data_IF_583194802139
#
_entry.id   IF_583194802139
#
_cell.length_a   1.000
_cell.length_b   1.000
_cell.length_c   1.000
_cell.angle_alpha   90.00
_cell.angle_beta   90.00
_cell.angle_gamma   90.00
#
_symmetry.space_group_name_H-M   'P 1'
#
loop_
_entity.id
_entity.type
_entity.pdbx_description
1 polymer ?
#
# COMPACT_ATOMS: atom_id res chain seq x y z
N UNK A 1 30.85 4.87 23.57
CA UNK A 1 29.81 3.90 23.71
C UNK A 1 30.21 3.61 22.47
N UNK A 2 30.69 2.23 22.01
CA UNK A 2 30.17 1.35 20.75
C UNK A 2 28.82 1.51 19.97
N UNK A 3 28.59 2.02 18.94
CA UNK A 3 26.88 2.04 18.71
C UNK A 3 26.89 0.82 18.68
N UNK A 4 25.72 0.18 18.96
CA UNK A 4 25.23 -1.32 19.03
C UNK A 4 24.75 -1.48 17.58
N UNK A 5 25.57 -2.75 17.14
CA UNK A 5 25.39 -3.35 15.66
C UNK A 5 24.15 -2.88 15.08
N UNK A 6 22.89 -3.09 15.80
CA UNK A 6 21.39 -3.00 15.84
C UNK A 6 21.31 -1.46 14.58
N UNK A 7 22.41 -0.54 15.23
CA UNK A 7 22.11 0.75 15.20
C UNK A 7 23.08 1.09 13.40
N UNK A 8 23.68 0.29 13.06
CA UNK A 8 24.75 0.09 11.83
C UNK A 8 23.86 -0.91 10.38
N UNK A 9 24.34 -0.35 9.66
CA UNK A 9 23.69 -1.17 8.60
C UNK A 9 23.87 -2.60 8.13
N UNK A 10 25.03 -2.73 8.53
CA UNK A 10 25.89 -4.02 8.09
C UNK A 10 26.56 -4.19 9.66
N UNK A 11 26.12 -4.20 10.34
CA UNK A 11 26.62 -4.52 12.16
C UNK A 11 25.81 -6.30 12.00
N UNK A 12 27.37 -6.86 13.07
CA UNK A 12 26.88 -8.22 13.23
C UNK A 12 26.38 -8.51 14.38
N UNK A 13 24.79 -8.71 14.10
CA UNK A 13 24.13 -8.91 14.88
C UNK A 13 23.70 -10.31 15.60
N UNK A 14 23.91 -10.88 16.46
CA UNK A 14 23.16 -12.10 16.86
C UNK A 14 21.60 -12.38 16.43
N UNK A 15 21.27 -13.48 16.65
CA UNK A 15 19.37 -13.94 15.80
C UNK A 15 18.98 -13.65 16.71
N UNK A 16 19.43 -14.12 18.51
CA UNK A 16 18.41 -13.58 19.47
C UNK A 16 17.98 -12.17 19.22
N UNK A 17 19.06 -11.33 19.21
CA UNK A 17 18.89 -9.47 19.35
C UNK A 17 18.23 -9.38 17.58
N UNK A 18 18.43 -9.93 16.69
CA UNK A 18 17.30 -9.83 15.35
C UNK A 18 16.35 -9.98 14.92
N UNK A 19 16.02 -11.40 15.53
CA UNK A 19 14.24 -12.22 15.57
C UNK A 19 12.91 -10.82 16.47
N UNK A 20 13.34 -10.42 17.69
CA UNK A 20 12.80 -9.40 17.77
C UNK A 20 12.51 -8.66 17.38
N UNK A 21 13.32 -7.65 16.93
CA UNK A 21 13.56 -6.34 15.77
C UNK A 21 12.85 -6.44 14.40
N UNK A 22 13.36 -7.77 14.02
CA UNK A 22 12.31 -8.06 12.19
C UNK A 22 11.07 -8.63 12.50
N UNK A 23 10.72 -9.22 14.09
CA UNK A 23 9.18 -9.75 14.71
C UNK A 23 8.41 -8.31 14.60
N UNK A 24 8.75 -7.54 15.06
CA UNK A 24 9.04 -5.92 15.26
C UNK A 24 7.84 -4.93 14.00
N UNK A 25 8.98 -5.30 13.09
CA UNK A 25 8.43 -4.82 12.24
C UNK A 25 7.86 -5.70 11.12
N UNK A 26 7.27 -6.87 11.26
CA UNK A 26 6.29 -7.23 10.39
C UNK A 26 4.75 -7.36 11.21
N UNK A 27 4.99 -7.08 12.55
CA UNK A 27 3.80 -7.32 13.33
C UNK A 27 3.05 -5.38 13.29
N UNK A 28 3.89 -4.98 12.94
CA UNK A 28 3.49 -3.33 12.55
C UNK A 28 3.01 -3.31 11.32
N UNK A 29 3.47 -3.96 9.84
CA UNK A 29 2.80 -3.85 8.88
C UNK A 29 1.82 -4.97 8.51
N UNK A 30 1.66 -5.98 9.70
CA UNK A 30 0.84 -7.28 9.02
C UNK A 30 -0.46 -7.23 8.90
N UNK A 31 -1.19 -6.14 9.52
CA UNK A 31 -2.93 -5.84 9.18
C UNK A 31 -2.43 -5.13 7.89
N UNK A 32 -1.58 -3.94 7.57
CA UNK A 32 -1.62 -3.64 6.68
C UNK A 32 -1.51 -4.16 5.17
N UNK A 33 -0.65 -4.85 5.13
CA UNK A 33 -0.17 -5.80 4.42
C UNK A 33 -1.35 -6.85 3.45
N UNK A 34 -2.03 -7.61 4.79
CA UNK A 34 -2.93 -8.44 4.39
C UNK A 34 -4.48 -7.70 3.68
N UNK A 35 -4.90 -6.88 4.38
CA UNK A 35 -6.16 -6.17 4.54
C UNK A 35 -7.01 -5.53 2.83
N UNK A 36 -5.32 -5.08 2.29
CA UNK A 36 -6.08 -5.18 0.48
C UNK A 36 -6.39 -6.27 -0.52
N UNK A 37 -5.94 -7.18 0.44
CA UNK A 37 -6.38 -9.00 -0.47
C UNK A 37 -7.68 -9.50 0.13
N UNK A 38 -7.82 -9.05 1.37
CA UNK A 38 -8.93 -9.52 1.72
C UNK A 38 -10.22 -8.40 1.56
N UNK A 39 -9.99 -7.55 1.39
CA UNK A 39 -11.29 -6.81 0.86
C UNK A 39 -11.20 -6.61 -0.64
N UNK A 40 -10.07 -6.82 -1.54
CA UNK A 40 -10.01 -7.45 -2.98
C UNK A 40 -11.29 -8.48 -2.83
N UNK A 41 -10.70 -9.76 -2.66
CA UNK A 41 -11.37 -10.89 -2.49
C UNK A 41 -12.58 -11.13 -2.08
N UNK A 42 -13.21 -10.36 -1.00
CA UNK A 42 -14.26 -10.10 -0.59
C UNK A 42 -15.33 -9.18 -1.82
N UNK A 43 -14.82 -8.28 -2.39
CA UNK A 43 -15.69 -7.17 -3.10
C UNK A 43 -15.40 -8.51 -4.56
N UNK A 44 -14.94 -8.97 -4.82
CA UNK A 44 -15.00 -9.71 -5.89
C UNK A 44 -16.02 -11.38 -5.93
N UNK A 45 -16.09 -11.42 -4.75
CA UNK A 45 -17.19 -12.67 -4.39
C UNK A 45 -16.18 -13.81 -4.28
N UNK A 46 -14.93 -13.64 -4.33
CA UNK A 46 -13.52 -15.05 -4.02
C UNK A 46 -13.87 -16.36 -3.13
N UNK A 47 -13.82 -17.38 -3.11
CA UNK A 47 -14.14 -18.35 -2.42
C UNK A 47 -12.94 -18.51 -1.28
N UNK A 48 -13.00 -18.99 -0.17
CA UNK A 48 -12.36 -18.61 1.04
C UNK A 48 -11.16 -19.26 1.24
N UNK A 49 -11.06 -20.42 0.38
CA UNK A 49 -9.72 -21.31 -0.12
C UNK A 49 -8.64 -20.53 -1.03
N UNK A 50 -9.25 -20.18 -1.98
CA UNK A 50 -9.11 -19.24 -2.90
C UNK A 50 -8.06 -17.62 -2.27
N UNK A 51 -9.41 -16.89 -1.30
CA UNK A 51 -8.52 -15.87 -0.35
C UNK A 51 -7.42 -16.21 0.20
N UNK A 52 -7.76 -17.24 0.78
CA UNK A 52 -6.42 -17.70 2.11
C UNK A 52 -4.82 -18.04 1.10
N UNK A 53 -4.86 -18.40 -0.19
CA UNK A 53 -3.94 -18.87 -0.54
C UNK A 53 -3.54 -17.38 -1.21
N UNK A 54 -4.45 -16.71 -1.99
CA UNK A 54 -3.68 -14.79 -2.08
C UNK A 54 -3.09 -14.19 -0.84
N UNK A 55 -3.66 -14.50 0.35
CA UNK A 55 -2.90 -14.17 1.55
C UNK A 55 -1.52 -14.43 1.91
N UNK A 56 -1.53 -15.97 1.60
CA UNK A 56 -0.22 -16.63 1.54
C UNK A 56 0.76 -16.10 0.53
N UNK A 57 0.44 -16.10 -0.35
CA UNK A 57 1.29 -15.71 -1.66
C UNK A 57 1.51 -14.04 -1.44
N UNK A 58 0.89 -13.08 -0.97
CA UNK A 58 0.92 -12.09 -1.06
C UNK A 58 2.20 -12.21 0.43
N UNK A 59 2.00 -12.72 1.46
CA UNK A 59 3.09 -12.97 2.62
C UNK A 59 4.66 -13.22 1.87
N UNK A 60 4.71 -14.71 0.94
CA UNK A 60 5.87 -15.16 0.58
C UNK A 60 6.42 -13.84 -0.46
N UNK A 61 5.95 -13.43 -1.35
CA UNK A 61 6.28 -12.57 -1.85
C UNK A 61 6.67 -10.91 -1.13
N UNK A 62 5.97 -10.44 -0.20
CA UNK A 62 6.71 -9.45 0.25
C UNK A 62 7.49 -9.93 1.28
N UNK A 63 7.76 -10.86 1.74
CA UNK A 63 8.73 -11.15 2.56
C UNK A 63 10.28 -11.54 1.33
N UNK A 64 10.37 -11.87 -0.30
CA UNK A 64 11.37 -11.76 -1.27
C UNK A 64 11.23 -10.41 -1.40
N UNK A 65 10.37 -10.00 -1.46
CA UNK A 65 10.74 -8.79 -1.85
C UNK A 65 11.44 -7.69 -0.98
N UNK A 66 11.40 -7.87 0.03
CA UNK A 66 11.86 -7.41 1.21
C UNK A 66 13.64 -7.58 1.31
N UNK A 67 13.91 -9.43 1.48
CA UNK A 67 15.32 -9.57 1.15
C UNK A 67 15.73 -9.18 -0.22
N UNK A 68 15.09 -8.93 -1.29
CA UNK A 68 15.86 -8.11 -2.62
C UNK A 68 16.21 -7.01 -1.99
N UNK A 69 15.55 -6.27 -1.41
CA UNK A 69 15.59 -4.55 -1.40
C UNK A 69 16.82 -4.29 -0.33
N UNK A 70 16.74 -5.36 1.06
CA UNK A 70 17.50 -5.71 1.87
C UNK A 70 19.47 -6.22 0.89
N UNK A 71 19.08 -6.62 0.15
CA UNK A 71 19.93 -8.18 -0.04
C UNK A 71 19.99 -7.78 -2.11
N UNK A 72 20.70 -6.65 -2.47
CA UNK A 72 20.47 -6.79 -4.27
C UNK A 72 20.38 -7.67 -5.31
N UNK A 73 19.65 -7.70 -5.69
CA UNK A 73 20.12 -8.57 -7.03
C UNK A 73 20.41 -8.03 -8.40
N UNK A 74 21.69 -7.37 -8.65
CA UNK A 74 22.27 -6.46 -9.82
C UNK A 74 22.12 -4.78 -9.11
N UNK A 75 20.60 -4.43 -9.82
CA UNK A 75 20.44 -3.06 -9.60
C UNK A 75 19.04 -2.83 -9.46
N UNK A 76 17.99 -3.95 -8.27
CA UNK A 76 17.22 -4.02 -8.50
C UNK A 76 17.48 -4.29 -6.45
N UNK A 77 16.91 -3.52 -6.04
CA UNK A 77 16.97 -3.27 -4.45
C UNK A 77 17.91 -2.40 -4.14
N UNK A 78 17.81 -1.41 -2.81
CA UNK A 78 18.42 -0.32 -2.46
C UNK A 78 19.69 -0.52 -2.07
N UNK A 79 19.37 -2.15 -1.26
CA UNK A 79 20.41 -2.06 0.21
C UNK A 79 19.85 -1.36 1.75
N UNK A 80 18.50 -0.65 1.12
CA UNK A 80 18.13 0.19 2.63
C UNK A 80 17.17 -0.88 3.21
N UNK A 81 16.87 -0.45 4.64
CA UNK A 81 16.37 -1.22 5.77
C UNK A 81 14.80 -1.01 5.56
N UNK A 82 14.05 -1.76 4.43
CA UNK A 82 13.20 -1.08 3.76
C UNK A 82 12.19 -2.55 3.81
N UNK A 83 11.16 -2.62 4.66
CA UNK A 83 10.24 -3.47 4.22
C UNK A 83 9.11 -3.29 3.44
N UNK A 84 9.24 -3.85 2.30
CA UNK A 84 8.10 -4.34 1.58
C UNK A 84 6.45 -5.19 1.42
N UNK A 85 5.39 -4.75 1.32
CA UNK A 85 4.36 -5.26 1.19
C UNK A 85 3.17 -4.66 0.24
N UNK A 86 1.87 -5.25 0.52
CA UNK A 86 0.59 -5.07 -0.88
C UNK A 86 0.46 -3.29 -0.27
N UNK A 87 0.09 -2.74 -1.29
CA UNK A 87 0.06 -1.20 -1.21
C UNK A 87 -1.26 -0.78 -1.97
N UNK A 88 -2.05 -0.47 -0.14
CA UNK A 88 -3.44 0.23 -0.96
C UNK A 88 -3.68 1.61 -1.98
N UNK A 89 -2.33 1.88 -2.38
CA UNK A 89 -2.63 2.65 -4.01
C UNK A 89 -3.10 2.32 -4.67
N UNK A 90 -3.35 1.32 -5.13
CA UNK A 90 -3.60 0.35 -6.08
C UNK A 90 -5.00 -0.08 -6.00
N UNK A 91 -5.63 -0.11 -4.85
CA UNK A 91 -6.54 -1.08 -4.20
C UNK A 91 -8.45 -0.27 -4.86
N UNK A 92 -8.29 0.45 -4.88
CA UNK A 92 -9.52 1.14 -5.13
C UNK A 92 -9.40 0.88 -7.39
N UNK A 93 -8.18 0.93 -7.61
CA UNK A 93 -8.65 1.04 -9.19
C UNK A 93 -8.57 -0.87 -9.53
N UNK A 94 -7.82 -1.64 -8.41
CA UNK A 94 -7.56 -3.06 -7.94
C UNK A 94 -9.14 -3.50 -8.20
N UNK A 95 -9.84 -2.90 -7.55
CA UNK A 95 -11.47 -3.24 -7.25
C UNK A 95 -12.52 -2.90 -8.33
N UNK A 96 -11.89 -1.72 -9.23
CA UNK A 96 -12.92 -1.32 -10.48
C UNK A 96 -12.39 -2.23 -11.31
N UNK A 97 -11.35 -2.63 -11.68
CA UNK A 97 -10.67 -3.74 -12.75
C UNK A 97 -11.00 -4.86 -12.31
N UNK A 98 -11.40 -5.47 -11.10
CA UNK A 98 -11.65 -7.00 -11.04
C UNK A 98 -12.85 -7.01 -10.92
N UNK A 99 -13.83 -6.02 -10.83
CA UNK A 99 -15.18 -6.10 -10.39
C UNK A 99 -15.96 -6.12 -11.87
N UNK A 100 -15.34 -5.34 -12.90
CA UNK A 100 -15.52 -4.93 -14.06
C UNK A 100 -15.26 -5.85 -15.71
N UNK A 101 -13.86 -6.41 -14.76
CA UNK A 101 -13.03 -6.92 -16.51
C UNK A 101 -12.85 -8.51 -15.75
N UNK A 102 -12.23 -8.50 -14.23
CA UNK A 102 -12.10 -9.98 -14.25
C UNK A 102 -10.79 -9.79 -13.46
N UNK A 103 -10.38 -11.01 -12.37
CA UNK A 103 -8.96 -11.04 -11.55
C UNK A 103 -7.85 -11.41 -13.03
N UNK A 104 -7.59 -11.90 -14.24
CA UNK A 104 -7.13 -12.30 -15.17
C UNK A 104 -6.61 -10.84 -16.01
N UNK A 105 -7.55 -9.76 -15.78
CA UNK A 105 -7.13 -8.77 -16.44
C UNK A 105 -6.53 -7.67 -15.35
N UNK A 106 -6.50 -7.67 -14.22
CA UNK A 106 -6.20 -7.45 -13.31
C UNK A 106 -4.57 -7.64 -13.57
N UNK A 107 -4.33 -9.20 -13.30
CA UNK A 107 -3.30 -9.23 -13.17
C UNK A 107 -2.74 -9.62 -13.96
N UNK A 108 -2.76 -9.08 -15.14
CA UNK A 108 -2.39 -8.66 -16.89
C UNK A 108 -1.99 -7.54 -16.53
N UNK A 109 -2.49 -6.19 -16.06
CA UNK A 109 -2.40 -4.85 -16.24
C UNK A 109 -1.39 -4.91 -15.16
N UNK A 110 -1.07 -5.72 -13.46
CA UNK A 110 -0.40 -5.50 -12.87
C UNK A 110 1.37 -5.84 -12.99
N UNK A 111 1.29 -6.98 -13.92
CA UNK A 111 2.48 -7.54 -14.32
C UNK A 111 2.99 -6.75 -15.20
N UNK A 112 2.30 -6.15 -16.52
CA UNK A 112 3.01 -5.02 -17.67
C UNK A 112 3.04 -4.06 -16.67
N UNK A 113 2.59 -3.54 -15.95
CA UNK A 113 2.89 -1.91 -15.19
C UNK A 113 3.95 -2.18 -14.08
N UNK A 114 4.13 -3.63 -13.34
CA UNK A 114 5.28 -3.56 -12.26
C UNK A 114 6.29 -3.64 -13.53
N UNK A 115 6.72 -4.24 -14.42
CA UNK A 115 7.37 -4.56 -15.58
C UNK A 115 8.08 -3.03 -15.79
N UNK A 116 6.79 -1.75 -16.23
CA UNK A 116 7.13 -0.46 -16.61
C UNK A 116 8.03 -0.14 -15.39
N UNK A 117 7.21 0.37 -14.08
CA UNK A 117 7.51 0.70 -13.17
C UNK A 117 9.60 0.46 -12.89
N UNK A 118 9.85 -1.41 -13.23
CA UNK A 118 10.69 -1.72 -12.46
C UNK A 118 12.13 -1.29 -13.67
N UNK A 119 11.43 -0.75 -15.00
CA UNK A 119 12.28 -0.60 -15.73
C UNK A 119 12.39 1.16 -15.75
N UNK A 120 11.67 1.54 -15.22
CA UNK A 120 11.92 3.21 -14.87
C UNK A 120 12.69 3.58 -13.52
N UNK A 121 12.90 2.17 -13.05
CA UNK A 121 13.50 2.65 -11.42
C UNK A 121 15.24 2.63 -12.28
N UNK A 122 15.09 1.40 -13.19
CA UNK A 122 16.81 1.65 -13.92
C UNK A 122 17.29 2.73 -14.10
N UNK A 123 16.10 3.61 -14.59
CA UNK A 123 16.23 4.88 -15.44
C UNK A 123 15.81 6.30 -14.72
N UNK A 124 16.17 6.22 -13.18
CA UNK A 124 15.53 7.35 -13.04
C UNK A 124 15.61 9.14 -13.13
N UNK A 125 16.54 9.03 -14.07
CA UNK A 125 16.96 10.45 -14.23
C UNK A 125 15.99 11.14 -15.68
N UNK A 126 15.83 10.58 -16.42
CA UNK A 126 14.57 11.00 -17.21
C UNK A 126 13.28 10.84 -16.71
N UNK A 127 12.18 10.30 -15.76
CA UNK A 127 11.29 10.74 -15.47
C UNK A 127 10.80 11.47 -13.94
N UNK A 128 11.96 11.61 -13.17
CA UNK A 128 11.72 12.19 -11.78
C UNK A 128 11.47 13.74 -12.06
N UNK A 129 11.63 14.34 -13.13
CA UNK A 129 11.24 15.62 -13.69
C UNK A 129 9.74 15.55 -14.37
N UNK A 130 8.65 14.56 -14.03
CA UNK A 130 7.92 14.71 -14.61
C UNK A 130 6.42 14.90 -14.28
N UNK A 131 7.43 14.03 -12.49
CA UNK A 131 6.32 14.44 -11.58
C UNK A 131 7.52 14.67 -10.18
N UNK A 132 6.24 16.09 -10.05
CA UNK A 132 6.81 17.34 -9.06
C UNK A 132 5.97 16.94 -7.82
N UNK A 133 6.35 17.21 -6.98
CA UNK A 133 5.98 17.18 -5.15
C UNK A 133 4.44 17.30 -5.27
N UNK A 134 4.21 18.59 -6.08
CA UNK A 134 2.60 18.84 -6.02
C UNK A 134 1.88 17.73 -6.48
N UNK A 135 2.22 17.37 -7.68
CA UNK A 135 1.27 16.17 -8.45
C UNK A 135 1.29 14.87 -7.70
N UNK A 136 2.62 14.37 -6.95
CA UNK A 136 2.34 13.16 -5.89
C UNK A 136 1.31 13.84 -4.71
N UNK A 137 1.39 14.49 -4.63
CA UNK A 137 0.81 15.42 -3.01
C UNK A 137 -0.72 15.12 -3.43
N UNK A 138 -0.64 15.77 -4.77
CA UNK A 138 -2.20 15.71 -4.78
C UNK A 138 -2.64 14.50 -5.36
N UNK A 139 -1.93 13.25 -5.91
CA UNK A 139 -2.65 12.34 -5.92
C UNK A 139 -2.51 11.47 -4.60
N UNK A 140 -1.84 11.37 -3.62
CA UNK A 140 -1.94 10.71 -2.66
C UNK A 140 -3.08 11.20 -1.89
N UNK A 141 -3.12 12.17 -2.07
CA UNK A 141 -4.64 12.77 -1.15
C UNK A 141 -5.74 12.41 -2.05
N UNK A 142 -5.75 12.23 -3.34
CA UNK A 142 -6.98 11.33 -3.71
C UNK A 142 -6.71 9.99 -3.93
N UNK A 143 -6.03 9.37 -3.67
CA UNK A 143 -6.22 7.69 -3.26
C UNK A 143 -6.81 8.00 -1.81
N UNK A 144 -6.38 8.89 -0.90
CA UNK A 144 -7.00 8.73 0.51
C UNK A 144 -8.70 8.73 0.63
N UNK A 145 -9.00 9.62 0.00
CA UNK A 145 -10.41 9.73 -0.48
C UNK A 145 -11.06 8.95 -1.11
N UNK A 146 -10.18 7.92 -2.27
CA UNK A 146 -11.07 6.77 -3.04
C UNK A 146 -10.98 5.72 -1.81
N UNK A 147 -10.31 5.65 -1.01
CA UNK A 147 -10.33 4.71 -0.09
C UNK A 147 -11.36 4.67 1.07
N UNK A 148 -12.06 6.23 1.11
CA UNK A 148 -13.00 6.12 2.20
C UNK A 148 -14.50 5.40 2.25
N UNK A 149 -14.96 5.39 1.04
CA UNK A 149 -16.62 4.35 0.92
C UNK A 149 -15.76 3.10 1.15
N UNK A 150 -14.56 2.42 0.67
CA UNK A 150 -14.27 1.12 0.67
C UNK A 150 -14.38 0.49 2.36
N UNK A 151 -13.86 1.92 2.79
CA UNK A 151 -13.47 1.51 4.51
C UNK A 151 -14.94 1.55 5.33
N UNK A 152 -15.22 2.58 4.53
CA UNK A 152 -17.09 2.63 5.44
C UNK A 152 -17.95 1.35 5.20
N UNK A 153 -17.73 0.66 3.66
CA UNK A 153 -18.17 -0.63 2.82
C UNK A 153 -17.92 -2.06 3.78
N UNK A 154 -16.44 -1.87 4.25
CA UNK A 154 -16.19 -3.06 5.32
C UNK A 154 -16.63 -3.22 6.51
N UNK A 155 -16.81 -1.36 7.22
CA UNK A 155 -17.14 -1.41 8.53
C UNK A 155 -18.61 -1.55 8.28
N UNK A 156 -19.59 -1.17 7.51
CA UNK A 156 -20.63 -1.75 7.41
C UNK A 156 -20.82 -3.59 7.39
N UNK A 157 -19.84 -4.22 7.23
CA UNK A 157 -19.83 -5.63 7.28
C UNK A 157 -19.51 -6.12 5.71
N UNK A 158 -19.51 -5.15 4.54
CA UNK A 158 -19.10 -5.77 3.24
C UNK A 158 -20.23 -5.58 2.70
N UNK A 159 -19.78 -4.93 1.17
CA UNK A 159 -20.74 -4.23 0.26
C UNK A 159 -21.45 -5.64 -0.26
N UNK A 160 -22.94 -5.74 -0.14
CA UNK A 160 -23.31 -6.80 -0.63
C UNK A 160 -23.71 -7.93 0.47
N UNK A 161 -23.57 -7.39 1.87
CA UNK A 161 -23.68 -8.54 2.48
C UNK A 161 -25.13 -8.90 3.12
N UNK A 162 -25.80 -9.55 3.52
CA UNK A 162 -26.89 -10.04 4.00
C UNK A 162 -27.25 -8.94 5.46
N UNK A 163 -26.18 -8.97 5.65
CA UNK A 163 -26.25 -8.20 7.72
C UNK A 163 -25.46 -6.67 7.41
N UNK A 164 -25.27 -6.12 5.91
CA UNK A 164 -24.89 -4.89 6.16
C UNK A 164 -25.89 -3.79 6.59
N UNK A 165 -24.62 -2.84 7.35
CA UNK A 165 -25.32 -1.88 8.66
C UNK A 165 -26.46 -2.82 9.73
N UNK A 166 -25.89 -3.92 9.49
CA UNK A 166 -26.34 -4.47 11.03
C UNK A 166 -25.98 -3.56 12.13
N UNK A 167 -26.33 -4.11 13.92
CA UNK A 167 -26.32 -3.36 14.50
C UNK A 167 -25.00 -4.22 15.31
N UNK A 168 -25.15 -5.67 15.25
CA UNK A 168 -23.79 -6.12 15.59
C UNK A 168 -22.39 -5.78 14.42
N UNK A 169 -22.33 -5.23 13.09
CA UNK A 169 -21.29 -4.48 12.40
C UNK A 169 -20.47 -3.20 12.99
N UNK A 170 -22.05 -2.43 13.37
CA UNK A 170 -21.32 -1.33 14.40
C UNK A 170 -20.92 -1.41 15.55
N UNK A 171 -21.64 -2.57 16.37
CA UNK A 171 -20.60 -2.68 17.61
C UNK A 171 -19.51 -3.43 17.46
N UNK A 172 -19.13 -3.80 16.44
CA UNK A 172 -17.57 -4.24 16.35
C UNK A 172 -16.62 -3.55 15.62
N UNK A 173 -16.89 -2.89 14.51
CA UNK A 173 -16.32 -2.31 14.37
C UNK A 173 -16.18 -0.98 14.61
N UNK A 174 -16.99 -0.34 15.25
CA UNK A 174 -16.78 0.85 16.24
C UNK A 174 -16.09 0.69 17.79
N UNK A 175 -15.90 -0.72 18.28
CA UNK A 175 -15.52 -1.14 19.30
C UNK A 175 -14.12 -1.25 18.75
N UNK A 176 -13.65 -2.20 17.06
CA UNK A 176 -12.23 -2.26 16.91
C UNK A 176 -11.60 -0.89 16.65
N UNK A 177 -12.71 0.26 15.63
CA UNK A 177 -12.44 1.66 15.94
C UNK A 177 -11.62 2.42 16.88
N UNK A 178 -12.49 2.71 17.85
CA UNK A 178 -12.33 2.99 19.15
C UNK A 178 -10.78 2.10 19.60
N UNK A 179 -10.46 1.05 20.26
CA UNK A 179 -9.41 0.27 20.11
C UNK A 179 -8.24 0.96 19.67
N UNK A 180 -8.40 1.12 18.03
CA UNK A 180 -6.96 1.25 17.69
C UNK A 180 -6.67 2.65 17.29
N UNK A 181 -7.57 3.49 18.12
CA UNK A 181 -7.40 5.21 18.16
C UNK A 181 -7.61 5.26 19.86
N UNK A 182 -7.49 4.26 20.57
CA UNK A 182 -6.90 4.29 22.04
C UNK A 182 -5.16 4.06 21.84
N UNK A 183 -5.17 3.28 21.15
CA UNK A 183 -3.57 2.53 20.95
C UNK A 183 -2.45 3.75 20.26
N UNK A 184 -3.39 4.37 19.10
CA UNK A 184 -2.95 5.65 18.09
C UNK A 184 -3.13 6.61 19.02
N UNK A 185 -3.92 6.94 19.94
CA UNK A 185 -3.65 8.32 20.66
C UNK A 185 -2.75 8.09 22.01
N UNK A 186 -3.13 7.10 22.85
CA UNK A 186 -2.14 6.82 24.66
C UNK A 186 -1.04 6.01 24.30
N UNK A 187 -0.65 5.08 22.81
CA UNK A 187 0.05 4.56 22.81
C UNK A 187 1.41 5.00 22.96
N UNK A 188 2.68 4.50 23.53
CA UNK A 188 3.84 5.05 23.60
C UNK A 188 4.79 4.12 22.42
N UNK A 189 5.80 5.08 22.11
CA UNK A 189 6.59 4.32 21.47
C UNK A 189 6.47 2.81 20.55
N UNK A 190 6.66 1.46 20.47
CA UNK A 190 6.00 0.32 19.65
C UNK A 190 4.80 0.21 20.03
N UNK A 191 4.19 0.54 21.10
CA UNK A 191 2.51 0.23 21.36
C UNK A 191 1.91 0.84 20.53
N UNK A 192 2.23 2.04 20.07
CA UNK A 192 1.74 2.89 19.28
C UNK A 192 1.65 2.45 17.77
N UNK A 193 2.96 1.92 17.29
CA UNK A 193 3.24 0.92 15.71
C UNK A 193 2.24 -0.23 15.85
N UNK A 194 1.52 -0.57 16.74
CA UNK A 194 0.50 -2.03 17.09
C UNK A 194 -0.47 -1.91 17.11
N UNK A 195 -0.99 -0.50 17.01
CA UNK A 195 -2.61 -0.15 17.26
C UNK A 195 -3.32 -0.54 16.59
N UNK A 196 -3.57 -0.88 15.22
CA UNK A 196 -4.05 -1.37 14.24
C UNK A 196 -4.08 -2.71 14.25
N UNK A 197 -2.80 -3.56 14.85
CA UNK A 197 -3.08 -5.08 15.04
C UNK A 197 -3.44 -5.34 15.99
N UNK A 198 -3.26 -4.50 16.97
CA UNK A 198 -3.95 -4.87 18.62
C UNK A 198 -5.84 -4.37 18.40
N UNK A 199 -6.30 -3.60 17.63
CA UNK A 199 -7.82 -3.27 17.55
C UNK A 199 -8.59 -4.11 16.43
N UNK A 200 -7.30 -5.03 15.38
CA UNK A 200 -7.62 -5.84 14.98
C UNK A 200 -8.17 -7.62 15.61
N UNK A 201 -6.84 -7.25 16.69
CA UNK A 201 -6.82 -8.43 17.49
C UNK A 201 -8.07 -8.32 18.45
N UNK A 202 -7.97 -7.07 19.19
CA UNK A 202 -9.60 -7.16 19.82
C UNK A 202 -10.75 -7.12 19.60
N UNK A 203 -11.02 -6.43 18.54
CA UNK A 203 -12.30 -6.37 17.31
C UNK A 203 -12.62 -8.28 16.55
N UNK A 204 -11.46 -8.49 16.46
CA UNK A 204 -11.82 -10.21 16.26
C UNK A 204 -12.42 -11.15 17.25
N UNK A 205 -11.60 -11.05 18.12
CA UNK A 205 -12.15 -11.09 19.94
C UNK A 205 -13.41 -11.02 19.58
N UNK A 206 -13.94 -10.04 20.21
CA UNK A 206 -14.91 -9.69 20.13
C UNK A 206 -16.61 -10.00 19.04
N UNK A 207 -15.75 -10.09 17.84
CA UNK A 207 -16.50 -10.95 16.96
C UNK A 207 -17.11 -12.26 17.26
N UNK A 208 -15.81 -12.80 17.64
CA UNK A 208 -15.99 -14.42 18.15
C UNK A 208 -16.49 -14.78 19.39
N UNK A 209 -16.67 -13.87 20.47
CA UNK A 209 -17.44 -13.86 21.19
C UNK A 209 -19.29 -13.60 21.05
N UNK A 210 -19.38 -12.98 20.36
CA UNK A 210 -20.69 -12.63 19.43
C UNK A 210 -20.97 -13.62 18.17
N UNK A 211 -20.58 -14.76 17.85
CA UNK A 211 -21.05 -15.51 17.20
C UNK A 211 -20.32 -15.25 15.92
N UNK A 212 -19.92 -14.23 15.72
CA UNK A 212 -19.93 -13.67 13.66
C UNK A 212 -19.09 -14.87 12.89
N UNK A 213 -18.20 -15.53 13.87
CA UNK A 213 -16.73 -15.82 12.98
C UNK A 213 -16.93 -17.29 12.45
N UNK A 214 -17.29 -17.79 11.56
CA UNK A 214 -17.21 -19.26 11.23
C UNK A 214 -16.01 -19.96 10.93
N UNK A 215 -15.35 -20.93 11.46
CA UNK A 215 -14.48 -21.64 11.77
C UNK A 215 -14.47 -22.82 11.12
N UNK A 216 -15.80 -23.19 10.16
CA UNK A 216 -16.05 -24.41 9.57
C UNK A 216 -14.94 -24.77 8.33
N UNK A 217 -14.21 -23.84 7.78
CA UNK A 217 -13.16 -23.79 6.73
C UNK A 217 -12.33 -24.55 7.68
N UNK A 218 -11.77 -24.51 8.37
CA UNK A 218 -10.54 -24.30 9.16
C UNK A 218 -9.93 -26.38 8.91
N UNK A 219 -11.21 -26.95 8.79
CA UNK A 219 -10.89 -28.48 9.38
C UNK A 219 -9.84 -29.32 8.35
N UNK A 220 -10.22 -28.73 7.06
CA UNK A 220 -9.68 -29.63 6.10
C UNK A 220 -7.96 -28.92 5.30
N UNK A 221 -6.97 -28.04 6.10
CA UNK A 221 -5.97 -28.07 5.53
C UNK A 221 -4.70 -28.52 5.78
N UNK A 222 -3.71 -28.34 4.81
CA UNK A 222 -2.32 -29.07 4.54
C UNK A 222 -1.64 -28.38 5.79
N UNK A 223 -0.48 -29.23 6.17
CA UNK A 223 0.30 -28.55 7.23
C UNK A 223 1.36 -27.08 6.37
N UNK A 224 1.65 -27.82 5.35
CA UNK A 224 2.54 -26.92 4.44
C UNK A 224 1.73 -26.22 2.93
N UNK A 225 2.06 -25.41 2.62
CA UNK A 225 1.30 -25.07 1.04
C UNK A 225 2.59 -24.24 0.50
N UNK A 226 2.70 -24.44 -0.52
CA UNK A 226 3.66 -23.80 -1.77
C UNK A 226 2.71 -22.41 -2.37
N UNK A 227 3.23 -21.52 -2.59
CA UNK A 227 2.73 -19.98 -3.39
C UNK A 227 1.85 -20.92 -4.63
N UNK A 228 0.85 -21.15 -4.39
CA UNK A 228 0.26 -21.10 -6.03
C UNK A 228 0.71 -20.12 -7.57
N UNK A 229 1.03 -20.44 -8.38
CA UNK A 229 1.63 -19.52 -9.30
C UNK A 229 0.02 -19.46 -10.36
N UNK A 230 -0.02 -18.81 -10.62
CA UNK A 230 -0.51 -17.85 -12.05
C UNK A 230 -1.97 -18.81 -11.23
N UNK A 231 -2.72 -18.29 -10.19
CA UNK A 231 -4.03 -19.06 -9.68
C UNK A 231 -5.05 -17.88 -10.71
N UNK A 232 -4.70 -16.78 -11.28
CA UNK A 232 -5.44 -16.29 -12.36
C UNK A 232 -4.80 -16.44 -13.66
N UNK A 233 -5.56 -16.87 -15.09
CA UNK A 233 -4.45 -16.83 -16.09
C UNK A 233 -4.62 -14.86 -16.37
N UNK A 234 -3.24 -14.42 -16.74
CA UNK A 234 -3.21 -13.17 -17.31
C UNK A 234 -3.84 -12.83 -18.54
N UNK A 235 -4.90 -11.87 -18.57
CA UNK A 235 -5.33 -10.96 -19.71
C UNK A 235 -5.06 -9.65 -20.06
N UNK A 236 -4.84 -9.24 -20.83
CA UNK A 236 -3.85 -7.88 -21.49
C UNK A 236 -5.30 -6.84 -22.11
N UNK A 237 -5.52 -6.15 -21.27
CA UNK A 237 -6.31 -4.98 -21.74
C UNK A 237 -5.68 -4.25 -21.45
N UNK A 238 -5.81 -2.82 -22.91
CA UNK A 238 -4.98 -1.88 -22.95
C UNK A 238 -5.50 -0.67 -21.75
N UNK A 239 -6.96 -0.62 -22.03
CA UNK A 239 -7.46 0.68 -20.72
C UNK A 239 -6.79 -0.03 -19.52
N UNK A 240 -6.98 -1.17 -18.52
CA UNK A 240 -6.72 -1.59 -17.17
C UNK A 240 -5.12 -1.96 -17.13
N UNK A 241 -4.35 -1.63 -18.37
CA UNK A 241 -2.89 -1.62 -18.37
C UNK A 241 -2.26 0.30 -18.17
N UNK A 242 -2.92 0.90 -19.20
CA UNK A 242 -3.06 2.22 -18.85
C UNK A 242 -3.30 2.40 -17.42
N UNK A 243 -4.37 2.61 -16.75
CA UNK A 243 -5.07 3.13 -15.37
C UNK A 243 -4.04 2.45 -14.35
N UNK A 244 -3.81 1.37 -14.38
CA UNK A 244 -2.46 0.84 -13.21
C UNK A 244 -0.96 1.20 -13.88
N UNK A 245 -0.85 1.70 -14.93
CA UNK A 245 0.51 2.41 -14.87
C UNK A 245 0.72 3.91 -14.17
N UNK A 246 -0.58 4.51 -14.36
CA UNK A 246 -0.85 6.10 -14.04
C UNK A 246 -0.39 5.81 -12.37
N UNK A 247 -0.83 4.75 -11.70
CA UNK A 247 -0.90 4.92 -10.35
C UNK A 247 0.48 4.18 -9.85
N UNK A 248 1.48 3.68 -11.49
CA UNK A 248 2.59 2.72 -10.65
C UNK A 248 3.99 4.16 -10.58
N UNK A 249 3.75 5.17 -11.57
CA UNK A 249 3.94 6.45 -11.88
C UNK A 249 3.85 6.98 -10.25
N UNK A 250 2.51 7.29 -9.83
CA UNK A 250 2.70 7.56 -8.14
C UNK A 250 3.08 6.49 -7.29
N UNK A 251 3.03 5.33 -7.50
CA UNK A 251 4.12 4.94 -6.72
C UNK A 251 5.55 4.69 -6.16
N UNK A 252 5.63 4.97 -7.79
CA UNK A 252 7.62 5.05 -8.02
C UNK A 252 7.76 6.50 -7.07
N UNK A 253 7.04 7.61 -6.86
CA UNK A 253 7.09 9.25 -5.97
C UNK A 253 6.93 8.54 -4.59
N UNK A 254 6.21 7.55 -4.29
CA UNK A 254 6.07 7.45 -2.92
C UNK A 254 7.29 6.60 -2.32
N UNK A 255 8.16 5.56 -3.37
CA UNK A 255 9.36 4.50 -3.11
C UNK A 255 10.30 6.01 -2.68
N UNK A 256 10.41 6.76 -3.76
CA UNK A 256 11.33 8.03 -3.65
C UNK A 256 11.29 8.48 -2.34
N UNK A 257 10.44 8.96 -1.82
CA UNK A 257 10.20 9.71 -0.54
C UNK A 257 10.22 8.54 0.76
N UNK A 258 9.98 7.36 0.41
CA UNK A 258 10.34 6.43 1.66
C UNK A 258 11.55 6.14 1.94
N UNK A 259 11.68 6.22 0.71
CA UNK A 259 13.54 5.71 0.75
C UNK A 259 14.26 6.91 1.31
N UNK A 260 13.80 8.08 1.13
CA UNK A 260 14.65 9.85 0.97
C UNK A 260 13.90 10.37 2.58
N UNK A 261 12.95 9.67 3.10
CA UNK A 261 12.83 9.46 4.23
C UNK A 261 13.55 8.88 5.46
N UNK A 262 13.75 7.31 5.20
CA UNK A 262 14.53 6.83 5.70
C UNK A 262 15.73 7.23 6.20
N UNK A 263 16.65 7.25 4.83
CA UNK A 263 17.64 7.85 5.23
C UNK A 263 18.19 9.20 5.81
N UNK A 264 17.34 10.10 5.64
CA UNK A 264 17.48 11.21 6.42
C UNK A 264 16.53 10.79 7.76
N UNK A 265 15.89 10.69 8.42
CA UNK A 265 15.70 10.50 9.70
C UNK A 265 16.15 9.37 10.59
N UNK A 266 16.58 8.28 9.82
CA UNK A 266 17.03 6.71 10.43
C UNK A 266 18.81 6.69 9.86
N UNK A 267 18.97 6.71 9.10
CA UNK A 267 20.38 6.90 8.56
C UNK A 267 21.46 8.23 8.38
N UNK A 268 20.64 9.21 8.77
CA UNK A 268 21.18 10.28 9.19
C UNK A 268 21.61 11.03 7.74
N UNK A 269 21.85 10.37 6.71
CA UNK A 269 22.48 10.60 5.37
C UNK A 269 20.97 10.98 4.14
N UNK A 270 21.65 12.14 3.07
CA UNK A 270 21.06 12.33 2.16
C UNK A 270 21.09 11.17 1.15
N UNK A 271 19.88 10.35 0.90
CA UNK A 271 19.89 9.41 -0.13
C UNK A 271 20.22 9.02 -1.81
N UNK A 272 21.16 8.55 -1.89
CA UNK A 272 21.92 8.15 -3.17
C UNK A 272 21.27 8.35 -4.59
N UNK A 273 21.60 8.83 -5.41
CA UNK A 273 20.48 8.59 -6.88
C UNK A 273 20.31 6.80 -7.24
N UNK A 274 21.28 6.42 -6.62
CA UNK A 274 21.97 4.88 -7.14
C UNK A 274 20.09 4.04 -6.40
N UNK A 275 20.54 4.57 -4.65
CA UNK A 275 19.66 3.50 -4.17
C UNK A 275 18.08 4.32 -4.87
N UNK A 276 17.81 5.23 -4.55
CA UNK A 276 16.98 5.72 -5.14
C UNK A 276 15.67 5.17 -6.20
N UNK A 277 16.64 5.17 -7.12
CA UNK A 277 16.43 4.06 -8.59
C UNK A 277 16.08 2.88 -8.35
N UNK A 278 17.08 2.29 -7.67
CA UNK A 278 17.10 0.42 -7.11
C UNK A 278 15.97 0.38 -6.72
N UNK A 279 15.46 1.00 -5.52
CA UNK A 279 14.50 0.96 -4.67
C UNK A 279 13.09 0.81 -5.31
N UNK A 280 12.85 1.72 -6.49
CA UNK A 280 11.61 1.52 -7.48
C UNK A 280 12.03 0.43 -8.37
N UNK A 281 13.28 0.09 -8.87
CA UNK A 281 13.12 -1.00 -9.63
C UNK A 281 12.87 -2.62 -9.02
N UNK A 282 13.27 -2.55 -7.42
CA UNK A 282 12.64 -3.69 -7.03
C UNK A 282 11.48 -3.55 -6.71
N UNK A 283 10.39 -2.36 -6.47
CA UNK A 283 9.20 -2.20 -6.46
C UNK A 283 8.32 -2.64 -7.63
N UNK A 284 8.81 -2.29 -8.63
CA UNK A 284 8.46 -2.84 -10.14
C UNK A 284 8.54 -4.33 -10.46
N UNK A 285 9.32 -4.60 -10.39
CA UNK A 285 9.95 -5.96 -10.79
C UNK A 285 9.13 -6.75 -9.65
N UNK A 286 8.93 -7.02 -8.42
CA UNK A 286 8.52 -7.50 -7.46
C UNK A 286 7.44 -7.50 -7.30
N UNK A 287 6.47 -6.61 -7.76
CA UNK A 287 4.84 -6.10 -7.88
C UNK A 287 4.79 -7.12 -9.43
N UNK A 288 5.63 -6.98 -10.22
CA UNK A 288 4.95 -8.12 -11.54
C UNK A 288 5.31 -9.38 -10.90
N UNK A 289 6.12 -9.54 -10.21
CA UNK A 289 6.04 -11.00 -9.64
C UNK A 289 5.13 -11.25 -8.91
N UNK A 290 4.80 -10.49 -8.39
CA UNK A 290 3.46 -10.34 -7.13
C UNK A 290 1.97 -10.35 -7.78
N UNK A 291 1.87 -10.04 -9.14
CA UNK A 291 1.13 -10.49 -10.30
C UNK A 291 1.10 -11.77 -10.86
N UNK A 292 2.05 -12.01 -10.96
CA UNK A 292 1.91 -13.74 -11.45
C UNK A 292 1.51 -14.83 -10.37
N UNK A 293 1.64 -14.28 -8.90
CA UNK A 293 1.06 -15.09 -7.88
C UNK A 293 -0.08 -14.62 -7.55
N UNK A 294 -0.88 -13.65 -8.03
CA UNK A 294 -2.32 -13.23 -8.48
C UNK A 294 -2.72 -12.08 -7.34
N UNK A 295 -1.53 -11.23 -6.25
CA UNK A 295 -1.36 -10.62 -6.33
C UNK A 295 -1.31 -9.16 -5.90
N UNK A 296 -1.71 -8.02 -5.79
CA UNK A 296 -2.04 -6.95 -6.29
C UNK A 296 -0.19 -6.26 -6.05
N UNK A 297 -0.27 -4.98 -6.56
CA UNK A 297 1.23 -4.67 -6.34
C UNK A 297 2.16 -4.28 -4.96
N UNK A 298 3.52 -4.69 -5.03
CA UNK A 298 3.72 -5.11 -3.41
C UNK A 298 4.83 -3.94 -3.56
N UNK A 299 5.17 -2.80 -2.43
CA UNK A 299 5.75 -1.34 -2.59
C UNK A 299 6.46 -1.60 -1.44
N UNK A 300 7.42 -0.52 -1.48
CA UNK A 300 7.98 -0.40 -0.01
C UNK A 300 6.73 0.32 1.19
N UNK A 301 7.15 0.24 2.27
CA UNK A 301 5.73 0.43 3.04
C UNK A 301 6.79 1.47 4.57
N UNK A 302 5.73 2.45 4.09
CA UNK A 302 6.01 3.88 4.71
C UNK A 302 5.54 3.46 6.19
N UNK A 303 5.16 2.88 6.73
CA UNK A 303 5.22 2.75 8.32
C UNK A 303 6.04 2.11 9.19
N UNK A 304 7.13 1.33 8.25
CA UNK A 304 7.78 0.52 8.65
C UNK A 304 9.52 1.97 8.82
N UNK A 305 9.11 2.56 7.82
CA UNK A 305 10.22 3.66 7.30
C UNK A 305 10.07 4.93 8.87
N UNK A 306 8.67 4.94 9.70
CA UNK A 306 8.53 5.54 10.34
C UNK A 306 8.85 4.97 12.06
N UNK A 307 8.56 3.37 11.74
CA UNK A 307 9.47 2.63 12.85
C UNK A 307 10.56 2.52 13.06
N UNK A 308 11.38 2.58 11.73
CA UNK A 308 12.93 2.95 11.75
C UNK A 308 13.55 4.20 12.09
N UNK A 309 12.73 4.81 11.88
CA UNK A 309 13.07 6.15 12.35
C UNK A 309 13.50 6.29 13.76
N UNK A 310 11.94 5.70 14.35
CA UNK A 310 11.48 6.22 15.81
C UNK A 310 12.64 4.96 16.62
N UNK A 311 12.53 3.76 16.23
CA UNK A 311 13.48 2.84 16.62
C UNK A 311 14.97 2.95 17.04
N UNK A 312 15.70 3.82 15.93
CA UNK A 312 16.98 3.98 15.44
C UNK A 312 17.54 2.62 14.74
N UNK A 313 16.85 1.43 14.98
CA UNK A 313 17.16 -0.19 14.26
C UNK A 313 17.22 0.03 12.60
N UNK A 314 18.32 0.42 12.25
CA UNK A 314 18.73 -0.02 10.75
C UNK A 314 20.00 -1.19 10.09
N UNK A 315 19.73 -2.19 10.91
CA UNK A 315 20.34 -3.18 11.01
C UNK A 315 19.28 -4.54 9.67
N UNK A 316 20.45 -4.75 8.42
CA UNK A 316 19.81 -4.82 7.37
C UNK A 316 19.46 -6.65 7.83
N UNK A 317 20.22 -7.35 8.64
CA UNK A 317 19.83 -8.72 9.03
C UNK A 317 18.46 -8.51 9.77
N UNK A 318 18.53 -7.66 10.90
CA UNK A 318 17.92 -7.69 11.65
C UNK A 318 16.17 -7.25 11.13
N UNK A 319 16.02 -6.94 10.02
CA UNK A 319 14.92 -6.75 9.20
C UNK A 319 14.75 -8.11 8.68
N UNK A 320 15.73 -8.53 7.73
CA UNK A 320 15.67 -9.62 6.90
C UNK A 320 14.74 -11.04 7.86
N UNK A 321 15.56 -11.00 9.17
CA UNK A 321 14.80 -11.63 10.05
C UNK A 321 13.12 -12.32 10.21
N UNK A 322 12.70 -10.50 9.89
CA UNK A 322 11.64 -10.22 10.00
C UNK A 322 10.60 -10.83 8.49
N UNK A 323 11.40 -10.78 7.52
CA UNK A 323 10.57 -11.17 5.99
C UNK A 323 10.68 -12.29 5.73
N UNK A 324 12.01 -13.25 6.55
CA UNK A 324 12.16 -14.64 6.44
C UNK A 324 10.62 -15.26 7.66
N UNK A 325 10.67 -14.33 8.60
CA UNK A 325 9.21 -14.66 9.19
C UNK A 325 7.55 -14.59 8.53
N UNK A 326 8.06 -13.33 7.75
CA UNK A 326 6.99 -13.29 6.63
C UNK A 326 6.41 -14.35 5.67
N UNK A 327 7.95 -15.28 5.43
CA UNK A 327 7.97 -15.91 4.42
C UNK A 327 7.23 -17.57 5.14
N UNK A 328 7.70 -17.71 5.83
CA UNK A 328 7.18 -18.34 7.18
C UNK A 328 5.70 -19.17 7.05
N UNK A 329 5.35 -17.54 7.67
CA UNK A 329 3.95 -17.33 7.79
C UNK A 329 3.16 -17.74 6.75
N UNK A 330 3.67 -17.14 5.66
CA UNK A 330 2.52 -17.84 3.97
C UNK A 330 2.35 -18.85 3.70
N UNK A 331 3.85 -19.69 4.21
CA UNK A 331 3.85 -21.68 4.11
C UNK A 331 3.13 -22.10 5.03
N UNK A 332 2.38 -21.24 5.91
CA UNK A 332 1.57 -22.40 7.02
C UNK A 332 0.33 -21.90 6.54
N UNK A 333 -0.85 -22.80 5.39
CA UNK A 333 -2.25 -22.92 5.26
C UNK A 333 -3.06 -22.17 6.33
N UNK A 334 -3.01 -22.72 7.50
CA UNK A 334 -3.48 -22.02 8.42
C UNK A 334 -3.84 -20.98 9.22
N UNK A 335 -2.55 -19.91 8.43
CA UNK A 335 -2.74 -18.05 9.04
C UNK A 335 -3.33 -17.68 7.94
N UNK A 336 -3.11 -17.93 6.35
CA UNK A 336 -4.30 -17.56 5.59
C UNK A 336 -5.57 -18.02 5.73
N UNK A 337 -5.75 -18.88 6.34
CA UNK A 337 -7.35 -19.50 6.48
C UNK A 337 -7.65 -18.90 7.50
N UNK A 338 -6.87 -18.64 8.97
CA UNK A 338 -7.64 -17.69 10.24
C UNK A 338 -8.19 -16.37 9.85
N UNK A 339 -7.22 -15.78 8.63
CA UNK A 339 -7.12 -14.66 8.44
C UNK A 339 -8.76 -14.23 7.60
N UNK A 340 -8.72 -14.99 6.62
CA UNK A 340 -10.38 -15.31 5.91
C UNK A 340 -11.34 -15.35 6.75
N UNK A 341 -11.44 -15.89 7.99
CA UNK A 341 -12.40 -15.78 9.26
C UNK A 341 -12.74 -14.39 9.60
N UNK A 342 -12.13 -13.31 9.56
CA UNK A 342 -11.97 -12.30 10.27
C UNK A 342 -12.95 -11.73 9.15
N UNK A 343 -14.33 -10.83 10.11
CA UNK A 343 -15.49 -10.35 9.73
C UNK A 343 -14.63 -9.07 9.02
N UNK A 344 -15.57 -8.32 8.03
CA UNK A 344 -15.49 -7.55 7.53
C UNK A 344 -15.51 -6.27 8.16
N UNK A 345 -16.31 -5.90 9.23
CA UNK A 345 -16.82 -5.09 10.26
C UNK A 345 -15.35 -4.91 11.02
N UNK A 346 -14.49 -5.76 11.55
CA UNK A 346 -13.30 -6.06 12.13
C UNK A 346 -12.20 -4.92 10.84
N UNK A 347 -12.55 -5.44 10.15
CA UNK A 347 -11.15 -4.75 8.76
C UNK A 347 -11.73 -3.39 8.63
N UNK A 348 -12.68 -3.26 8.50
CA UNK A 348 -13.59 -1.78 8.54
C UNK A 348 -13.28 -0.57 9.44
N UNK A 349 -12.98 -1.35 10.64
CA UNK A 349 -12.73 -0.54 11.86
C UNK A 349 -11.11 -0.13 11.90
N UNK A 350 -10.28 -1.13 11.14
CA UNK A 350 -8.81 -0.74 11.04
C UNK A 350 -9.26 0.03 9.97
N UNK A 351 -9.60 0.61 9.17
CA UNK A 351 -8.87 0.74 7.40
C UNK A 351 -9.40 2.37 7.30
N UNK A 352 -10.64 2.64 8.12
CA UNK A 352 -10.95 3.60 8.55
C UNK A 352 -10.05 4.48 8.89
N UNK A 353 -9.23 4.46 9.89
CA UNK A 353 -8.01 5.29 10.82
C UNK A 353 -6.73 5.11 9.70
N UNK A 354 -6.70 4.02 8.71
CA UNK A 354 -5.61 3.43 8.49
C UNK A 354 -5.74 4.60 6.77
N UNK A 355 -6.90 4.52 6.24
CA UNK A 355 -7.73 5.40 4.79
C UNK A 355 -7.40 6.83 6.15
N UNK A 356 -8.01 7.51 6.42
CA UNK A 356 -8.04 8.58 6.58
C UNK A 356 -6.57 9.38 7.19
N UNK A 357 -5.52 8.35 7.36
CA UNK A 357 -3.93 8.59 7.59
C UNK A 357 -2.98 8.69 6.35
N UNK A 358 -4.00 7.81 5.31
CA UNK A 358 -3.27 8.21 4.06
C UNK A 358 -3.78 9.40 3.26
N UNK A 359 -4.93 9.85 3.25
CA UNK A 359 -5.30 10.96 3.27
C UNK A 359 -4.60 12.34 4.02
N UNK A 360 -4.61 12.17 4.97
CA UNK A 360 -3.74 12.91 5.86
C UNK A 360 -2.53 13.51 5.47
N UNK A 361 -1.71 12.36 5.04
CA UNK A 361 -0.26 12.25 4.47
C UNK A 361 -0.43 13.26 3.33
N UNK A 362 -1.35 12.86 2.42
CA UNK A 362 -1.43 13.80 1.15
C UNK A 362 -1.25 15.31 1.34
N UNK A 363 -2.11 15.61 2.51
CA UNK A 363 -2.69 16.90 2.45
C UNK A 363 -1.20 17.88 3.53
N UNK A 364 -0.34 16.54 4.34
CA UNK A 364 0.96 17.07 4.67
C UNK A 364 2.26 17.36 3.42
N UNK A 365 1.77 16.65 2.52
CA UNK A 365 2.78 16.46 1.30
C UNK A 365 1.92 18.60 0.29
N UNK A 366 0.72 18.28 0.50
CA UNK A 366 0.39 19.67 -0.21
C UNK A 366 0.84 20.90 0.45
N UNK A 367 0.82 20.84 2.01
CA UNK A 367 1.21 21.59 2.81
C UNK A 367 2.66 22.20 2.75
N UNK A 368 3.70 21.08 2.40
CA UNK A 368 5.17 21.02 2.46
C UNK A 368 5.36 21.74 0.73
N UNK A 369 4.18 21.61 -0.64
CA UNK A 369 4.59 21.77 -1.24
C UNK A 369 3.96 23.67 -1.68
N UNK A 370 3.76 23.99 -0.69
CA UNK A 370 2.69 25.74 -0.83
C UNK A 370 1.88 25.94 -1.51
N UNK A 371 1.00 26.48 -1.26
CA UNK A 371 -0.55 26.95 -1.61
C UNK A 371 -0.22 28.38 -2.41
N UNK A 372 0.54 28.38 -3.56
CA UNK A 372 0.39 29.15 -4.69
C UNK A 372 -0.54 29.01 -5.85
N UNK A 373 -1.16 30.24 -5.81
CA UNK A 373 -2.39 29.96 -7.04
C UNK A 373 -2.20 29.07 -8.11
N UNK A 374 -1.15 28.56 -8.23
CA UNK A 374 -0.81 27.95 -9.22
C UNK A 374 -0.68 26.36 -8.78
N UNK A 375 -0.16 26.20 -7.96
CA UNK A 375 -0.67 24.54 -7.19
C UNK A 375 -2.00 24.25 -6.67
N UNK A 376 -2.61 25.22 -6.44
CA UNK A 376 -3.87 25.62 -5.84
C UNK A 376 -5.28 25.02 -6.65
N UNK A 377 -4.47 25.62 -8.14
CA UNK A 377 -5.65 24.99 -9.39
C UNK A 377 -4.97 23.75 -9.45
N UNK A 378 -4.09 23.49 -9.79
CA UNK A 378 -3.46 21.57 -9.83
C UNK A 378 -4.17 21.25 -8.67
N UNK A 379 -4.33 21.21 -7.53
CA UNK A 379 -4.80 20.75 -6.92
C UNK A 379 -6.63 20.02 -6.82
N UNK A 380 -6.76 21.28 -7.02
CA UNK A 380 -8.99 21.94 -7.08
C UNK A 380 -9.28 20.99 -8.20
N UNK A 381 -8.91 21.37 -9.27
CA UNK A 381 -9.17 20.91 -10.46
C UNK A 381 -8.97 19.18 -10.72
N UNK A 382 -7.76 18.91 -10.55
CA UNK A 382 -7.58 17.37 -10.15
C UNK A 382 -8.58 16.47 -9.17
N UNK A 383 -8.80 16.58 -8.03
CA UNK A 383 -9.46 16.51 -7.26
C UNK A 383 -10.85 16.24 -7.55
N UNK A 384 -11.23 17.67 -8.07
CA UNK A 384 -12.71 17.92 -8.42
C UNK A 384 -12.66 17.06 -9.76
N UNK A 385 -12.34 16.80 -10.49
CA UNK A 385 -12.28 16.16 -11.86
C UNK A 385 -12.60 14.39 -11.52
N UNK A 386 -11.23 14.48 -11.22
CA UNK A 386 -11.13 13.01 -10.65
C UNK A 386 -12.29 12.39 -9.50
N UNK A 387 -12.01 13.11 -8.59
CA UNK A 387 -13.28 12.21 -7.48
C UNK A 387 -14.51 12.87 -8.22
N UNK A 388 -14.98 13.75 -8.55
CA UNK A 388 -16.53 13.91 -8.70
C UNK A 388 -17.27 13.53 -10.08
N UNK A 389 -15.70 13.41 -11.31
CA UNK A 389 -16.92 12.47 -12.18
C UNK A 389 -17.16 11.16 -12.34
N UNK A 390 -16.17 10.12 -11.41
CA UNK A 390 -15.72 9.00 -11.03
C UNK A 390 -17.22 8.68 -9.87
N UNK A 391 -17.96 9.64 -9.65
CA UNK A 391 -19.09 8.92 -8.88
C UNK A 391 -20.19 9.76 -9.43
N UNK A 392 -20.41 10.14 -10.93
CA UNK A 392 -21.43 10.95 -11.66
C UNK A 392 -22.02 9.41 -12.54
N UNK A 393 -22.37 8.36 -12.48
CA UNK A 393 -22.27 6.96 -13.14
C UNK A 393 -23.39 7.67 -14.59
N UNK A 394 -22.38 6.93 -15.55
CA UNK A 394 -23.21 7.12 -16.77
C UNK A 394 -22.43 7.73 -17.55
N UNK A 395 -22.17 9.14 -17.44
CA UNK A 395 -21.15 10.34 -17.83
C UNK A 395 -19.87 9.88 -18.70
N UNK A 396 -19.60 8.57 -18.47
CA UNK A 396 -18.60 8.31 -20.17
C UNK A 396 -18.92 7.43 -20.99
N UNK A 397 -20.89 7.21 -20.73
CA UNK A 397 -21.53 5.97 -21.70
C UNK A 397 -21.02 6.23 -23.03
N UNK A 398 -21.35 7.70 -23.47
CA UNK A 398 -20.82 7.88 -24.95
C UNK A 398 -19.44 7.60 -25.51
N UNK A 399 -18.57 7.49 -24.31
CA UNK A 399 -17.36 7.24 -25.25
C UNK A 399 -16.75 5.69 -25.23
N UNK A 400 -15.70 5.51 -25.68
CA UNK A 400 -15.00 3.87 -25.98
C UNK A 400 -14.58 3.22 -24.53
N UNK A 401 -14.93 1.86 -24.41
CA UNK A 401 -14.57 1.71 -23.46
C UNK A 401 -13.07 1.88 -22.66
N UNK A 402 -11.93 2.04 -23.72
CA UNK A 402 -10.83 2.63 -22.74
C UNK A 402 -10.73 3.53 -22.15
N UNK A 403 -11.88 4.48 -22.70
CA UNK A 403 -11.85 5.87 -22.13
C UNK A 403 -12.48 6.05 -20.68
N UNK A 404 -13.68 4.97 -20.40
CA UNK A 404 -14.39 4.50 -19.60
C UNK A 404 -13.67 3.87 -18.20
N UNK A 405 -12.75 3.21 -18.83
CA UNK A 405 -11.74 2.66 -17.95
C UNK A 405 -10.88 3.36 -17.04
N UNK A 406 -10.48 4.01 -18.02
CA UNK A 406 -9.44 5.18 -17.30
C UNK A 406 -10.16 6.52 -16.54
N UNK A 407 -11.32 6.96 -16.89
CA UNK A 407 -11.91 8.28 -16.49
C UNK A 407 -12.90 7.91 -15.61
N UNK A 408 -13.46 6.68 -16.25
CA UNK A 408 -14.90 6.33 -15.18
C UNK A 408 -14.76 5.66 -14.11
N UNK A 409 -13.99 4.58 -13.89
CA UNK A 409 -13.71 3.98 -12.80
C UNK A 409 -12.39 4.35 -12.15
N UNK A 410 -11.51 5.15 -12.53
CA UNK A 410 -10.33 5.01 -12.02
C UNK A 410 -9.90 6.28 -11.41
N UNK A 411 -10.55 7.07 -10.50
CA UNK A 411 -10.61 8.40 -10.20
C UNK A 411 -8.70 8.87 -9.90
N UNK A 412 -8.24 7.90 -9.26
CA UNK A 412 -6.41 8.01 -8.99
C UNK A 412 -5.73 8.17 -10.60
N UNK A 413 -6.23 7.65 -11.34
CA UNK A 413 -5.73 7.83 -12.89
C UNK A 413 -6.20 9.31 -13.67
N UNK A 414 -7.35 9.74 -13.37
CA UNK A 414 -7.96 10.51 -13.65
C UNK A 414 -6.97 12.31 -12.51
N UNK A 415 -7.25 12.14 -11.62
CA UNK A 415 -6.07 13.20 -10.65
C UNK A 415 -5.34 13.11 -11.34
N UNK A 416 -3.84 11.80 -11.29
CA UNK A 416 -2.62 11.85 -11.75
C UNK A 416 -2.61 11.97 -13.26
N UNK A 417 -3.47 12.15 -14.40
CA UNK A 417 -3.37 12.40 -15.47
C UNK A 417 -3.56 13.96 -15.71
N UNK A 418 -4.85 14.70 -14.90
CA UNK A 418 -4.59 15.90 -14.72
C UNK A 418 -3.57 16.87 -14.16
N UNK A 419 -3.31 15.96 -12.90
CA UNK A 419 -2.52 16.54 -12.30
C UNK A 419 -0.86 17.09 -12.94
N UNK A 420 -0.97 16.15 -13.87
CA UNK A 420 0.32 16.47 -14.80
C UNK A 420 0.35 17.63 -16.03
N UNK A 421 -1.11 17.30 -16.49
CA UNK A 421 -1.61 17.98 -17.70
C UNK A 421 -1.71 19.18 -17.19
N UNK A 422 -1.86 19.48 -16.26
CA UNK A 422 -2.27 21.06 -15.74
C UNK A 422 -0.11 21.48 -14.53
N UNK A 423 -0.15 20.79 -14.53
CA UNK A 423 1.63 20.67 -14.16
C UNK A 423 2.41 21.49 -14.91
N UNK A 424 2.12 21.09 -16.50
CA UNK A 424 2.94 21.23 -17.88
C UNK A 424 2.02 22.57 -18.59
N UNK A 425 0.84 22.77 -18.38
CA UNK A 425 0.65 23.67 -18.94
C UNK A 425 0.39 24.83 -18.31
N UNK A 426 0.27 24.76 -16.96
CA UNK A 426 0.34 26.35 -16.18
C UNK A 426 1.42 27.26 -16.57
N UNK A 427 1.44 28.40 -16.19
CA UNK A 427 2.68 28.84 -16.17
C UNK A 427 3.79 28.97 -14.98
N UNK A 428 5.01 28.46 -14.83
CA UNK A 428 6.19 28.22 -13.89
C UNK A 428 5.82 28.92 -13.13
N UNK A 429 6.72 28.16 -11.94
CA UNK A 429 6.49 28.89 -10.78
C UNK A 429 7.50 30.94 -10.74
N UNK A 430 6.44 31.94 -10.58
CA UNK A 430 7.46 33.14 -10.64
C UNK A 430 8.09 33.11 -9.42
N UNK A 431 9.81 32.95 -9.96
CA UNK A 431 10.72 33.08 -10.23
C UNK A 431 10.35 33.72 -8.42
N UNK A 432 10.83 33.51 -7.34
CA UNK A 432 10.56 33.98 -6.13
C UNK A 432 12.04 35.34 -6.68
N UNK A 433 11.19 36.48 -6.24
CA UNK A 433 12.04 37.57 -5.99
C UNK A 433 13.16 37.55 -5.18
N UNK A 434 13.89 36.63 -4.71
CA UNK A 434 15.10 36.63 -4.15
C UNK A 434 15.92 38.11 -4.09
N UNK A 435 15.77 38.62 -4.80
CA UNK A 435 16.80 40.17 -5.26
C UNK A 435 16.36 41.39 -4.17
N UNK A 436 15.43 41.18 -3.51
CA UNK A 436 14.78 42.70 -2.67
C UNK A 436 15.25 42.71 -0.77
N UNK A 437 16.15 41.88 -0.41
CA UNK A 437 16.17 41.98 0.80
C UNK A 437 17.76 42.26 0.87
N UNK A 438 18.92 42.63 0.14
CA UNK A 438 20.23 42.84 0.20
C UNK A 438 20.02 44.34 -0.56
N UNK A 439 19.54 45.42 0.21
CA UNK A 439 19.30 46.74 0.36
C UNK A 439 19.97 47.04 1.67
#
# INVERSE_FOLDING_TARGET
>A
MEKSNLYQLDGKVPLVQAVPFGLQHVLAMFVANITPIIILANVVGLDSALSATLIQNCMIIAGIGTLIQLYPIWRVGSRLPIVMGISFTFLSASIAIATTQGMGTLMGAVILGGIAEGLLGLFPRYWTKLIPHIVAATVVTAIGFSLLPIGANSFAGGQGADDFGSLNNWIVGSFTLLVCLGFQVFGKGFLRSLAVLIGLLAGYLLAVCMGMVDFSNLHNMGVVSLPNFMPFKPEFEIGAILSILAIYMVSATETIGDSSALCSSALKRTIHKKEMGSSVACDGFVSSAAGLFGCTPITSFSQNVGLAAMSGVVNRFAIATGAAIMILAGIFPAVGAILTTIPQCVLGGCTILMFGSIMFAGFGMLARSGFSNRNMIIVALSLSVGLGFTQASGMFSIFPKIIQTIFAENCVAVVFILAVILNLILPGKEKKKEKSLNK
#
